data_IF_735246665983
#
_entry.id   IF_735246665983
#
_cell.length_a   1.000
_cell.length_b   1.000
_cell.length_c   1.000
_cell.angle_alpha   90.00
_cell.angle_beta   90.00
_cell.angle_gamma   90.00
#
_symmetry.space_group_name_H-M   'P 1'
#
loop_
_entity.id
_entity.type
_entity.pdbx_description
1 polymer ?
#
# COMPACT_ATOMS: atom_id res chain seq x y z
N UNK A 1 48.30 -17.35 -31.35
CA UNK A 1 48.34 -15.76 -31.22
C UNK A 1 47.30 -15.35 -31.48
N UNK A 2 45.90 -15.47 -30.64
CA UNK A 2 44.45 -14.82 -31.00
C UNK A 2 44.41 -13.24 -31.36
N UNK A 3 43.93 -12.79 -33.10
CA UNK A 3 43.75 -11.18 -32.94
C UNK A 3 42.66 -10.80 -31.76
N UNK A 4 43.28 -9.19 -31.56
CA UNK A 4 42.72 -8.47 -30.93
C UNK A 4 41.15 -8.70 -30.94
N UNK A 5 40.81 -8.25 -32.02
CA UNK A 5 39.26 -8.49 -32.39
C UNK A 5 38.65 -9.77 -32.08
N UNK A 6 39.28 -10.78 -32.17
CA UNK A 6 38.28 -12.21 -31.85
C UNK A 6 38.26 -11.85 -30.10
N UNK A 7 38.99 -11.69 -29.73
CA UNK A 7 39.30 -11.47 -28.12
C UNK A 7 37.68 -10.19 -27.80
N UNK A 8 37.50 -9.50 -28.30
CA UNK A 8 36.34 -8.38 -27.96
C UNK A 8 35.27 -9.22 -28.55
N UNK A 9 34.76 -9.73 -29.50
CA UNK A 9 33.74 -10.26 -29.49
C UNK A 9 33.67 -11.84 -29.02
N UNK A 10 34.02 -12.45 -28.47
CA UNK A 10 34.13 -13.40 -27.16
C UNK A 10 33.52 -12.58 -25.84
N UNK A 11 34.38 -11.87 -25.47
CA UNK A 11 34.16 -10.75 -24.27
C UNK A 11 32.96 -10.28 -24.18
N UNK A 12 32.24 -10.21 -25.81
CA UNK A 12 30.98 -9.52 -25.65
C UNK A 12 29.80 -10.82 -25.37
N UNK A 13 30.28 -11.64 -26.67
CA UNK A 13 29.62 -12.57 -26.16
C UNK A 13 29.24 -13.03 -24.53
N UNK A 14 30.22 -13.59 -24.45
CA UNK A 14 30.54 -13.71 -22.94
C UNK A 14 29.54 -12.96 -21.96
N UNK A 15 29.89 -11.49 -22.54
CA UNK A 15 28.66 -10.71 -21.53
C UNK A 15 27.21 -10.95 -21.41
N UNK A 16 26.69 -10.97 -23.17
CA UNK A 16 25.54 -11.44 -23.81
C UNK A 16 24.73 -12.63 -22.70
N UNK A 17 25.75 -13.70 -22.99
CA UNK A 17 25.40 -15.07 -22.09
C UNK A 17 24.96 -14.65 -20.52
N UNK A 18 25.77 -14.06 -19.62
CA UNK A 18 25.79 -13.69 -18.29
C UNK A 18 24.74 -13.08 -18.00
N UNK A 19 24.66 -11.95 -18.77
CA UNK A 19 23.36 -10.81 -18.56
C UNK A 19 22.34 -11.33 -19.04
N UNK A 20 21.58 -12.36 -19.56
CA UNK A 20 20.91 -12.82 -19.84
C UNK A 20 20.29 -13.62 -18.97
N UNK A 21 21.04 -14.58 -18.27
CA UNK A 21 21.08 -15.96 -17.14
C UNK A 21 20.60 -15.34 -15.71
N UNK A 22 20.82 -13.91 -15.63
CA UNK A 22 20.38 -13.28 -14.99
C UNK A 22 19.30 -12.54 -14.67
N UNK A 23 18.78 -12.46 -15.83
CA UNK A 23 17.30 -12.44 -15.83
C UNK A 23 16.58 -12.83 -15.84
N UNK A 24 17.18 -14.36 -16.27
CA UNK A 24 15.61 -15.38 -16.60
C UNK A 24 14.83 -15.44 -15.01
N UNK A 25 15.27 -15.37 -13.87
CA UNK A 25 14.56 -15.85 -12.76
C UNK A 25 13.83 -15.01 -11.35
N UNK A 26 13.80 -13.60 -11.77
CA UNK A 26 13.28 -12.78 -11.02
C UNK A 26 11.38 -13.31 -10.64
N UNK A 27 11.33 -14.52 -10.48
CA UNK A 27 9.93 -14.84 -9.98
C UNK A 27 9.62 -13.64 -9.42
N UNK A 28 8.06 -12.51 -9.93
CA UNK A 28 7.46 -12.25 -9.68
C UNK A 28 6.71 -12.98 -8.59
N UNK A 29 6.58 -12.01 -6.93
CA UNK A 29 6.58 -12.69 -5.72
C UNK A 29 5.24 -12.92 -6.02
N UNK A 30 4.50 -14.20 -5.71
CA UNK A 30 3.44 -14.72 -5.87
C UNK A 30 2.69 -13.84 -4.88
N UNK A 31 1.51 -13.28 -5.63
CA UNK A 31 0.43 -12.32 -4.95
C UNK A 31 -0.21 -13.31 -4.32
N UNK A 32 -0.40 -12.73 -2.91
CA UNK A 32 -1.21 -13.73 -1.48
C UNK A 32 -2.26 -14.42 -2.08
N UNK A 33 -2.58 -15.64 -2.63
CA UNK A 33 -3.96 -15.76 -3.31
C UNK A 33 -5.13 -15.52 -2.48
N UNK A 34 -5.01 -15.21 -1.32
CA UNK A 34 -6.03 -14.23 0.01
C UNK A 34 -6.53 -13.30 -0.87
N UNK A 35 -5.50 -12.26 -1.10
CA UNK A 35 -5.61 -11.15 -1.75
C UNK A 35 -6.08 -10.98 -2.75
N UNK A 36 -5.52 -12.00 -3.79
CA UNK A 36 -6.03 -11.97 -5.21
C UNK A 36 -7.22 -12.46 -5.28
N UNK A 37 -7.85 -13.36 -4.00
CA UNK A 37 -9.50 -13.81 -4.40
C UNK A 37 -10.06 -12.27 -3.95
N UNK A 38 -9.68 -11.55 -3.18
CA UNK A 38 -10.79 -10.27 -2.45
C UNK A 38 -10.21 -9.32 -4.21
N UNK A 39 -9.20 -9.11 -5.10
CA UNK A 39 -9.21 -8.21 -6.48
C UNK A 39 -10.54 -8.49 -6.93
N UNK A 40 -10.57 -10.03 -6.63
CA UNK A 40 -12.30 -10.34 -7.85
C UNK A 40 -13.06 -10.06 -7.45
N UNK A 41 -13.19 -10.25 -5.83
CA UNK A 41 -14.68 -10.02 -5.27
C UNK A 41 -15.38 -8.65 -5.08
N UNK A 42 -16.80 -8.51 -4.99
CA UNK A 42 -17.54 -7.17 -4.82
C UNK A 42 -17.55 -6.80 -3.90
N UNK A 43 -17.55 -5.93 -2.87
CA UNK A 43 -17.24 -5.31 -1.53
C UNK A 43 -18.40 -5.78 -1.08
N UNK A 44 -19.89 -5.90 -1.49
CA UNK A 44 -20.82 -6.31 -1.09
C UNK A 44 -21.09 -7.58 -1.01
N UNK A 45 -20.48 -8.73 -1.75
CA UNK A 45 -20.33 -10.18 -1.69
C UNK A 45 -19.08 -10.42 -0.71
N UNK A 46 -18.49 -9.79 -0.12
CA UNK A 46 -17.95 -9.95 1.29
C UNK A 46 -18.65 -9.36 2.25
N UNK A 47 -19.15 -7.85 2.51
CA UNK A 47 -19.98 -7.96 3.40
C UNK A 47 -21.00 -9.06 4.02
N UNK A 48 -21.77 -9.34 2.55
CA UNK A 48 -22.52 -10.55 3.09
C UNK A 48 -22.04 -11.66 3.75
N UNK A 49 -20.87 -11.99 3.31
CA UNK A 49 -20.32 -13.33 3.75
C UNK A 49 -19.64 -12.94 4.81
N UNK A 50 -19.23 -12.01 5.77
CA UNK A 50 -18.57 -11.30 6.93
C UNK A 50 -19.77 -11.65 7.85
N UNK A 51 -21.15 -11.05 7.77
CA UNK A 51 -22.09 -11.03 8.27
C UNK A 51 -22.59 -12.28 8.25
N UNK A 52 -23.10 -12.97 7.57
CA UNK A 52 -23.46 -14.30 7.78
C UNK A 52 -22.32 -15.43 8.43
N UNK A 53 -21.04 -15.22 8.39
CA UNK A 53 -19.86 -16.11 9.09
C UNK A 53 -19.97 -15.70 10.52
N UNK A 54 -19.86 -14.23 11.05
CA UNK A 54 -19.12 -13.67 11.99
C UNK A 54 -20.63 -13.12 12.72
N UNK A 55 -21.73 -12.64 12.19
CA UNK A 55 -23.00 -12.20 13.12
C UNK A 55 -22.52 -10.83 12.98
N UNK A 56 -21.39 -10.26 12.60
CA UNK A 56 -20.55 -8.89 12.34
C UNK A 56 -20.83 -8.16 11.36
N UNK A 57 -21.17 -6.92 11.49
CA UNK A 57 -21.19 -5.97 10.31
C UNK A 57 -19.77 -5.67 9.71
N UNK A 58 -19.75 -6.33 7.69
CA UNK A 58 -18.75 -6.68 7.35
C UNK A 58 -18.34 -5.10 6.48
N UNK A 59 -18.98 -4.31 7.03
CA UNK A 59 -18.80 -2.82 5.51
C UNK A 59 -18.73 -1.33 7.13
N UNK A 60 -18.63 -0.10 6.46
CA UNK A 60 -17.81 1.23 6.46
C UNK A 60 -19.26 1.50 6.55
N UNK A 61 -19.27 3.13 7.77
CA UNK A 61 -20.75 3.60 7.59
C UNK A 61 -20.90 3.94 6.22
N UNK A 62 -22.26 4.81 5.78
CA UNK A 62 -22.30 5.27 4.46
C UNK A 62 -21.92 6.22 4.53
N UNK A 63 -21.56 6.99 5.59
CA UNK A 63 -20.93 8.40 5.41
C UNK A 63 -19.43 8.48 5.00
N UNK A 64 -18.59 6.94 4.69
CA UNK A 64 -17.49 6.55 4.00
C UNK A 64 -17.48 6.91 2.43
N UNK A 65 -17.41 8.11 2.11
CA UNK A 65 -16.94 8.12 0.42
C UNK A 65 -15.83 7.89 -0.56
N UNK A 66 -15.70 7.55 -1.48
CA UNK A 66 -14.67 7.48 -2.27
C UNK A 66 -14.07 9.17 -2.84
N UNK A 67 -12.89 9.47 -2.54
CA UNK A 67 -12.57 10.59 -3.05
C UNK A 67 -11.67 10.89 -4.22
N UNK A 68 -10.73 10.04 -3.81
CA UNK A 68 -10.06 9.82 -5.46
C UNK A 68 -9.55 8.87 -6.27
N UNK A 69 -10.68 7.69 -5.91
CA UNK A 69 -10.32 6.26 -6.27
C UNK A 69 -11.27 5.86 -6.98
N UNK A 70 -10.94 5.83 -8.36
CA UNK A 70 -11.86 5.06 -9.04
C UNK A 70 -12.18 3.42 -9.04
N UNK A 71 -10.57 3.01 -8.35
CA UNK A 71 -10.24 1.78 -8.45
C UNK A 71 -10.76 1.04 -7.48
N UNK A 72 -11.11 -0.11 -7.39
CA UNK A 72 -10.65 -1.00 -5.81
C UNK A 72 -9.47 -1.04 -5.02
N UNK A 73 -9.55 -1.17 -4.34
CA UNK A 73 -8.29 -1.23 -3.61
C UNK A 73 -8.69 -2.36 -2.32
N UNK A 74 -7.26 -3.56 -2.39
CA UNK A 74 -7.60 -4.58 -1.34
C UNK A 74 -5.95 -4.90 -0.66
N UNK A 75 -5.69 -5.21 0.32
CA UNK A 75 -4.74 -4.94 1.16
C UNK A 75 -5.23 -5.27 2.38
N UNK A 76 -3.90 -5.42 3.47
CA UNK A 76 -3.49 -6.02 4.83
C UNK A 76 -3.97 -4.36 5.60
N UNK A 77 -4.43 -4.26 6.73
CA UNK A 77 -5.01 -3.04 7.26
C UNK A 77 -3.59 -2.50 8.26
N UNK A 78 -3.34 -1.84 8.01
CA UNK A 78 -2.71 -0.56 8.81
C UNK A 78 -3.18 0.67 9.61
N UNK A 79 -3.10 0.90 10.89
CA UNK A 79 -4.16 1.28 11.35
C UNK A 79 -3.42 2.43 12.41
N UNK A 80 -4.09 3.78 12.10
CA UNK A 80 -4.03 4.76 13.43
C UNK A 80 -5.05 5.10 13.78
N UNK A 81 -5.02 5.77 15.50
CA UNK A 81 -6.15 6.48 16.02
C UNK A 81 -5.74 7.60 16.54
N UNK A 82 -6.20 8.40 16.34
CA UNK A 82 -5.97 9.60 16.63
C UNK A 82 -6.89 10.26 17.24
N UNK A 83 -6.56 10.99 18.80
CA UNK A 83 -7.31 11.78 19.46
C UNK A 83 -6.60 13.09 19.68
N UNK A 84 -8.18 14.01 20.46
CA UNK A 84 -7.67 15.16 20.56
C UNK A 84 -6.45 15.15 21.51
N UNK A 85 -5.55 16.39 20.92
CA UNK A 85 -4.73 16.26 22.31
C UNK A 85 -5.35 18.15 22.91
N UNK A 86 -4.35 18.32 24.18
CA UNK A 86 -4.74 19.25 25.32
C UNK A 86 -4.02 20.48 24.61
N UNK A 87 -4.52 22.34 24.79
CA UNK A 87 -3.65 23.15 24.15
C UNK A 87 -2.41 22.97 24.30
N UNK A 88 -2.16 23.05 25.65
CA UNK A 88 -0.75 22.91 26.15
C UNK A 88 0.43 22.05 25.54
N UNK A 89 -0.21 20.94 25.14
CA UNK A 89 0.42 19.61 24.66
C UNK A 89 0.42 20.05 23.30
N UNK A 90 -0.16 20.92 22.74
CA UNK A 90 -0.17 21.00 20.84
C UNK A 90 0.92 21.33 19.94
N UNK A 91 1.64 20.69 19.76
CA UNK A 91 2.67 21.11 18.45
C UNK A 91 2.37 20.35 17.00
N UNK A 92 2.76 21.64 16.07
CA UNK A 92 2.66 20.99 15.09
C UNK A 92 3.05 19.48 14.54
N UNK A 93 4.66 18.74 15.13
CA UNK A 93 4.78 17.67 15.64
C UNK A 93 3.64 16.82 15.79
N UNK A 94 2.96 16.78 16.50
CA UNK A 94 2.03 16.07 17.17
C UNK A 94 0.57 16.07 16.21
N UNK A 95 0.34 16.97 15.13
CA UNK A 95 -0.71 17.24 14.51
C UNK A 95 -0.86 15.93 13.53
N UNK A 96 0.40 15.55 12.75
CA UNK A 96 0.56 14.59 12.04
C UNK A 96 1.42 12.95 11.76
N UNK A 97 2.27 13.32 13.41
CA UNK A 97 2.70 12.22 13.80
C UNK A 97 2.46 10.70 13.40
N UNK A 98 1.34 10.11 14.14
CA UNK A 98 0.67 9.00 13.91
C UNK A 98 0.44 8.80 12.68
N UNK A 99 -0.28 9.49 11.12
CA UNK A 99 -0.78 9.19 10.66
C UNK A 99 0.64 9.35 9.35
N UNK A 100 1.93 9.96 9.80
CA UNK A 100 3.04 9.96 8.96
C UNK A 100 3.82 8.46 9.20
N UNK A 101 3.72 8.26 10.68
CA UNK A 101 4.15 7.13 11.40
C UNK A 101 3.45 5.66 10.25
N UNK A 102 1.98 5.81 10.42
CA UNK A 102 1.82 4.93 9.73
C UNK A 102 1.70 4.21 8.55
N UNK A 103 2.24 5.77 7.56
CA UNK A 103 2.86 5.80 6.27
C UNK A 103 3.98 5.09 6.18
N UNK A 104 4.68 5.80 7.02
CA UNK A 104 6.25 5.33 7.09
C UNK A 104 6.59 4.21 7.53
N UNK A 105 5.91 3.35 8.03
CA UNK A 105 5.85 1.78 8.59
C UNK A 105 5.33 1.02 7.59
N UNK A 106 4.30 1.17 6.76
CA UNK A 106 3.41 0.73 5.68
C UNK A 106 4.32 -0.12 5.43
N UNK A 107 3.96 -1.54 4.85
CA UNK A 107 4.23 -2.35 3.82
C UNK A 107 3.86 -1.83 2.30
N UNK A 108 4.42 -1.91 1.19
CA UNK A 108 3.79 -2.19 -0.27
C UNK A 108 2.42 -3.27 -0.24
N UNK A 109 1.71 -2.95 -1.16
CA UNK A 109 0.31 -3.15 -0.75
C UNK A 109 -0.91 -3.43 0.21
N UNK A 110 -0.17 -2.46 1.49
CA UNK A 110 -0.83 -2.47 2.89
C UNK A 110 -2.22 -1.24 2.32
N UNK A 111 -3.17 -0.94 3.01
CA UNK A 111 -3.83 -0.17 2.69
C UNK A 111 -3.91 0.18 4.46
N UNK A 112 -3.76 2.15 4.98
CA UNK A 112 -3.87 2.61 6.02
C UNK A 112 -4.99 2.91 6.52
N UNK A 113 -5.10 2.77 7.25
CA UNK A 113 -6.69 3.20 8.55
C UNK A 113 -6.48 4.00 9.55
N UNK A 114 -7.21 5.51 9.07
CA UNK A 114 -6.90 6.85 9.73
C UNK A 114 -8.40 6.50 10.66
N UNK A 115 -8.34 6.32 11.70
CA UNK A 115 -9.41 6.79 12.63
C UNK A 115 -9.05 8.30 13.30
N UNK A 116 -9.56 9.40 13.48
CA UNK A 116 -9.76 10.60 14.58
C UNK A 116 -11.22 10.57 15.04
N UNK A 117 -10.84 10.44 16.30
CA UNK A 117 -11.69 10.51 17.20
C UNK A 117 -12.12 11.94 17.49
N UNK A 118 -13.78 12.47 16.84
CA UNK A 118 -14.32 13.54 17.22
C UNK A 118 -14.10 14.19 15.63
N UNK A 119 -13.52 14.10 14.63
CA UNK A 119 -12.65 14.27 13.35
C UNK A 119 -13.15 14.74 12.27
N UNK A 120 -14.55 15.07 12.69
CA UNK A 120 -15.26 15.49 11.15
C UNK A 120 -14.73 17.21 10.61
N UNK A 121 -14.05 17.75 11.41
CA UNK A 121 -13.71 19.07 11.26
C UNK A 121 -11.89 18.63 11.28
N UNK A 122 -11.37 17.98 11.06
CA UNK A 122 -9.95 17.55 11.16
C UNK A 122 -9.35 16.46 9.44
N UNK A 123 -8.63 17.37 8.62
CA UNK A 123 -8.25 16.33 7.50
C UNK A 123 -7.25 15.12 8.77
N UNK A 124 -7.66 14.15 8.46
CA UNK A 124 -6.86 12.60 8.84
C UNK A 124 -5.27 12.53 7.50
N UNK A 125 -5.67 13.18 6.30
CA UNK A 125 -4.31 13.12 5.15
C UNK A 125 -4.73 14.05 4.34
N UNK A 126 -3.28 14.65 4.18
CA UNK A 126 -3.33 15.75 3.29
C UNK A 126 -2.54 15.20 1.88
N UNK A 127 -2.46 16.16 0.64
CA UNK A 127 -1.26 15.95 -0.34
C UNK A 127 -0.06 15.53 -0.28
N UNK A 128 0.67 15.80 0.65
CA UNK A 128 2.05 15.20 1.03
C UNK A 128 2.14 13.59 1.29
N UNK A 129 1.09 13.60 2.41
CA UNK A 129 1.22 12.48 2.92
C UNK A 129 0.66 10.90 1.53
N UNK A 130 -0.60 11.52 1.28
CA UNK A 130 -0.66 10.61 -0.18
C UNK A 130 -0.27 10.70 -1.31
N UNK A 131 0.90 11.39 -1.40
CA UNK A 131 1.89 11.23 -2.24
C UNK A 131 3.37 10.26 -1.62
N UNK A 132 3.44 10.32 -0.11
CA UNK A 132 4.70 9.44 0.49
C UNK A 132 4.27 8.37 0.53
N UNK A 133 2.04 7.63 0.66
CA UNK A 133 1.81 6.65 0.76
C UNK A 133 1.86 5.77 -0.74
N UNK A 134 1.58 6.65 -1.81
CA UNK A 134 1.49 6.29 -2.95
C UNK A 134 3.22 5.85 -3.77
N UNK A 135 3.91 6.71 -3.35
CA UNK A 135 5.61 6.22 -3.60
C UNK A 135 6.30 4.76 -2.95
N UNK A 136 5.60 4.31 -1.85
CA UNK A 136 5.69 3.23 -1.04
C UNK A 136 4.99 2.68 -1.69
N UNK A 137 3.92 2.70 -2.57
CA UNK A 137 3.30 1.27 -3.23
C UNK A 137 2.44 0.70 -2.13
N UNK A 138 1.74 1.81 -1.23
CA UNK A 138 0.65 1.56 -0.25
C UNK A 138 -0.69 1.53 -1.58
N UNK A 139 -1.91 0.25 -0.83
CA UNK A 139 -2.66 0.28 -1.62
C UNK A 139 -4.27 1.24 -1.76
N UNK A 140 -4.04 2.49 -0.59
CA UNK A 140 -4.59 3.05 -0.40
C UNK A 140 -4.69 3.50 1.46
N UNK A 141 -5.41 4.53 0.90
CA UNK A 141 -5.69 5.27 2.76
C UNK A 141 -7.14 5.49 2.67
N UNK A 142 -7.70 4.91 3.75
CA UNK A 142 -8.98 4.97 4.05
C UNK A 142 -9.14 5.73 5.78
#
# INVERSE_FOLDING_TARGET
MLSRNKILVLAAGLCGLLGLGFQASRKAPSKDPLLAGYEVATVAAVADAVDQITGQRGFMSHDMRPRTVTTRVVGRAVTAYLVPTTPDKATPALSTAQSTALIDNANPGEVGIIVIKDGLDVAGIGGLMATAAKVRGMAGVI
#
